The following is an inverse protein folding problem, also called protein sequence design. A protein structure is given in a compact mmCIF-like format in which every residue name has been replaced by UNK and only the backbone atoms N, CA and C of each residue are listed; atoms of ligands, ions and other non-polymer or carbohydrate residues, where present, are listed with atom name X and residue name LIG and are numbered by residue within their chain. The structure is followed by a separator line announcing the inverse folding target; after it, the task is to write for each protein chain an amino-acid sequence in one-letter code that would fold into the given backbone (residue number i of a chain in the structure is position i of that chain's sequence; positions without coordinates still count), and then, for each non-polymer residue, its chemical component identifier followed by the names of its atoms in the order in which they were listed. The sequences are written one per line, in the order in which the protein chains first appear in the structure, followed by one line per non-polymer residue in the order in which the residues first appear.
data_IF_619484008998
#
_entry.id   IF_619484008998
#
_cell.length_a   1.000
_cell.length_b   1.000
_cell.length_c   1.000
_cell.angle_alpha   90.00
_cell.angle_beta   90.00
_cell.angle_gamma   90.00
#
_symmetry.space_group_name_H-M   'P 1'
#
loop_
_entity.id
_entity.type
_entity.pdbx_description
1 polymer ?
#
# COMPACT_ATOMS: atom_id res chain seq x y z
N UNK A 1 20.43 -22.44 11.33
CA UNK A 1 19.81 -21.15 11.34
C UNK A 1 20.34 -20.17 12.05
N UNK A 2 20.78 -18.94 11.21
CA UNK A 2 21.58 -17.69 12.44
C UNK A 2 20.32 -16.64 12.12
N UNK A 3 19.70 -16.58 13.15
CA UNK A 3 18.68 -14.89 13.32
C UNK A 3 19.76 -14.33 12.54
N UNK A 4 18.95 -13.04 11.79
CA UNK A 4 19.35 -12.27 10.96
C UNK A 4 19.42 -11.38 12.42
N UNK A 5 20.59 -11.06 13.29
CA UNK A 5 20.42 -9.94 14.71
C UNK A 5 20.29 -8.51 14.13
N UNK A 6 20.91 -7.96 13.53
CA UNK A 6 20.70 -6.35 12.52
C UNK A 6 19.19 -6.27 12.34
N UNK A 7 18.50 -7.44 11.36
CA UNK A 7 17.15 -6.55 10.93
C UNK A 7 16.33 -7.39 12.01
N UNK A 8 16.51 -7.99 13.24
CA UNK A 8 15.48 -8.11 13.83
C UNK A 8 15.50 -6.99 14.99
N UNK A 9 16.79 -6.60 15.16
CA UNK A 9 16.97 -5.21 15.87
C UNK A 9 16.41 -4.17 15.24
N UNK A 10 15.99 -3.75 14.12
CA UNK A 10 15.61 -2.86 12.84
C UNK A 10 13.76 -2.89 13.12
N UNK A 11 13.94 -4.07 12.76
CA UNK A 11 12.37 -4.57 12.74
C UNK A 11 11.64 -4.35 14.15
N UNK A 12 12.57 -4.60 15.41
CA UNK A 12 12.28 -4.29 16.87
C UNK A 12 11.90 -2.48 17.34
N UNK A 13 12.65 -2.08 16.51
CA UNK A 13 12.84 -0.58 16.70
C UNK A 13 12.06 0.21 15.65
N UNK A 14 11.75 -0.47 14.34
CA UNK A 14 10.29 0.40 13.69
C UNK A 14 9.10 -0.03 14.05
N UNK A 15 8.35 -1.30 14.76
CA UNK A 15 8.05 -1.40 15.92
C UNK A 15 7.30 -0.65 17.14
N UNK A 16 8.69 -0.39 17.80
CA UNK A 16 8.42 0.33 18.90
C UNK A 16 8.59 1.82 18.41
N UNK A 17 9.05 2.32 17.52
CA UNK A 17 8.16 3.86 16.92
C UNK A 17 7.42 3.71 16.32
N UNK A 18 6.12 3.18 15.66
CA UNK A 18 5.01 2.74 15.19
C UNK A 18 4.31 2.64 16.15
N UNK A 19 4.32 1.81 17.23
CA UNK A 19 3.55 1.86 18.75
C UNK A 19 3.85 3.03 19.42
N UNK A 20 4.84 3.42 19.73
CA UNK A 20 4.73 4.94 20.46
C UNK A 20 4.29 5.96 19.34
N UNK A 21 4.05 5.99 18.29
CA UNK A 21 3.70 6.76 17.75
C UNK A 21 2.40 7.15 17.76
N UNK A 22 1.96 6.07 17.69
CA UNK A 22 0.27 5.23 17.92
C UNK A 22 0.01 5.72 19.14
N UNK A 23 0.76 5.52 20.47
CA UNK A 23 0.55 5.62 21.56
C UNK A 23 0.26 7.47 22.11
N UNK A 24 1.14 8.15 20.79
CA UNK A 24 1.03 9.28 21.15
C UNK A 24 0.26 10.33 20.95
N UNK A 25 -0.30 9.38 19.18
CA UNK A 25 -1.27 9.90 18.89
C UNK A 25 -2.48 9.53 19.16
N UNK A 26 -2.53 8.43 20.27
CA UNK A 26 -4.09 7.75 21.40
C UNK A 26 -3.91 9.64 22.09
N UNK A 27 -2.88 9.73 22.59
CA UNK A 27 -3.28 10.73 23.58
C UNK A 27 -3.50 12.28 23.27
N UNK A 28 -3.24 12.48 21.93
CA UNK A 28 -3.47 13.42 21.23
C UNK A 28 -4.54 13.46 20.84
N UNK A 29 -5.11 11.95 20.35
CA UNK A 29 -6.88 12.35 19.92
C UNK A 29 -7.50 12.42 21.51
N UNK A 30 -7.25 11.91 22.79
CA UNK A 30 -7.84 12.22 23.95
C UNK A 30 -8.09 13.34 24.06
N UNK A 31 -6.96 13.63 24.06
CA UNK A 31 -6.74 15.85 24.25
C UNK A 31 -8.06 16.56 23.50
N UNK A 32 -7.82 16.14 21.94
CA UNK A 32 -8.78 17.15 21.12
C UNK A 32 -10.72 16.68 21.31
N UNK A 33 -10.76 15.49 21.53
CA UNK A 33 -11.55 14.78 22.19
C UNK A 33 -12.12 15.81 23.03
N UNK A 34 -11.43 15.35 24.42
CA UNK A 34 -12.14 16.81 25.09
C UNK A 34 -12.37 18.06 24.95
N UNK A 35 -12.23 18.68 23.46
CA UNK A 35 -12.42 20.20 23.06
C UNK A 35 -13.87 19.70 22.46
N UNK A 36 -14.12 18.51 21.67
CA UNK A 36 -15.01 18.00 20.89
C UNK A 36 -16.60 18.04 21.37
N UNK A 37 -17.80 18.67 21.24
CA UNK A 37 -19.05 18.11 22.15
C UNK A 37 -19.63 17.09 20.97
N UNK A 38 -19.46 16.29 19.86
CA UNK A 38 -19.83 14.76 19.50
C UNK A 38 -20.05 13.99 19.90
N UNK A 39 -20.44 12.66 19.67
CA UNK A 39 -20.49 11.09 20.69
C UNK A 39 -18.63 10.61 19.90
N UNK A 40 -18.77 10.15 21.18
CA UNK A 40 -17.57 9.18 21.22
C UNK A 40 -17.21 8.27 19.95
N UNK A 41 -18.36 7.79 19.56
CA UNK A 41 -18.08 6.97 17.87
C UNK A 41 -17.92 7.80 17.30
N UNK A 42 -18.30 8.46 16.74
CA UNK A 42 -18.08 9.59 15.70
C UNK A 42 -16.63 10.23 15.55
N UNK A 43 -16.38 10.65 16.73
CA UNK A 43 -14.56 10.98 16.91
C UNK A 43 -13.82 9.54 16.74
N UNK A 44 -13.85 8.59 17.25
CA UNK A 44 -13.10 7.44 17.17
C UNK A 44 -13.53 7.07 15.39
N UNK A 45 -14.04 7.23 14.95
CA UNK A 45 -14.90 7.09 13.27
C UNK A 45 -14.17 8.16 12.65
N UNK A 46 -13.98 9.44 12.42
CA UNK A 46 -13.94 10.48 11.35
C UNK A 46 -13.50 11.42 12.01
N UNK A 47 -12.29 11.14 13.40
CA UNK A 47 -11.58 12.18 13.89
C UNK A 47 -11.76 13.24 13.86
N UNK A 48 -13.40 13.46 14.67
CA UNK A 48 -13.97 14.91 15.26
C UNK A 48 -13.70 15.35 13.90
N UNK A 49 -13.73 15.44 12.33
CA UNK A 49 -13.51 15.59 11.05
C UNK A 49 -12.85 17.33 11.41
N UNK A 50 -11.50 17.35 11.52
CA UNK A 50 -10.47 18.34 11.70
C UNK A 50 -9.43 17.97 11.79
N UNK A 51 -8.77 16.52 10.85
CA UNK A 51 -7.53 16.41 10.69
C UNK A 51 -6.93 17.56 9.61
N UNK A 52 -5.63 17.98 9.83
CA UNK A 52 -5.08 18.58 9.18
C UNK A 52 -4.59 18.25 7.59
N UNK A 53 -4.56 19.15 6.84
CA UNK A 53 -4.70 18.79 5.36
C UNK A 53 -3.58 17.54 4.77
N UNK A 54 -2.05 18.58 5.54
CA UNK A 54 -1.09 17.53 5.35
C UNK A 54 -1.03 16.09 5.97
N UNK A 55 -1.65 15.49 6.99
CA UNK A 55 -2.46 14.33 8.08
C UNK A 55 -3.26 13.76 6.84
N UNK A 56 -3.88 14.79 5.92
CA UNK A 56 -5.14 13.83 5.60
C UNK A 56 -4.70 13.45 4.20
N UNK A 57 -3.67 14.14 3.11
CA UNK A 57 -3.42 13.78 2.13
C UNK A 57 -2.28 12.26 2.60
N UNK A 58 -1.58 12.66 3.54
CA UNK A 58 -0.61 11.40 3.50
C UNK A 58 -1.59 10.16 4.22
N UNK A 59 -1.78 10.18 4.73
CA UNK A 59 -3.29 8.96 4.89
C UNK A 59 -3.99 8.63 3.75
N UNK A 60 -5.00 9.33 3.34
CA UNK A 60 -5.69 9.08 2.37
C UNK A 60 -4.85 8.32 0.74
N UNK A 61 -2.98 8.88 0.83
CA UNK A 61 -2.18 8.62 0.21
C UNK A 61 -1.79 6.69 0.67
N UNK A 62 -1.70 6.29 2.00
CA UNK A 62 -0.86 5.29 2.56
C UNK A 62 -1.99 4.60 2.59
N UNK A 63 -3.30 4.71 2.31
CA UNK A 63 -4.35 3.98 2.58
C UNK A 63 -4.33 2.90 1.02
N UNK A 64 -4.29 3.76 0.19
CA UNK A 64 -3.83 3.22 -1.39
C UNK A 64 -2.17 2.22 -1.49
N UNK A 65 -1.32 3.10 -0.90
CA UNK A 65 -0.31 2.90 -1.25
C UNK A 65 0.61 2.10 0.22
N UNK A 66 -0.37 0.59 -0.05
CA UNK A 66 0.22 -0.68 0.66
C UNK A 66 1.20 -1.77 0.59
N UNK A 67 1.59 -2.71 0.86
CA UNK A 67 2.53 -3.61 0.81
C UNK A 67 2.27 -4.58 -0.19
N UNK A 68 1.15 -4.42 -0.72
CA UNK A 68 0.45 -5.39 -1.60
C UNK A 68 -0.16 -4.50 -3.23
N UNK A 69 0.23 -3.09 -2.30
CA UNK A 69 0.14 -2.20 -4.13
C UNK A 69 2.10 -2.33 -4.49
N UNK A 70 3.02 -1.97 -3.17
CA UNK A 70 4.33 -1.67 -3.73
C UNK A 70 4.78 -3.23 -4.61
N UNK A 71 4.67 -4.50 -3.53
CA UNK A 71 4.96 -5.61 -3.73
C UNK A 71 4.29 -6.40 -5.34
N UNK A 72 3.30 -5.67 -5.42
CA UNK A 72 2.24 -6.52 -6.77
C UNK A 72 2.58 -5.66 -7.63
N UNK A 73 3.23 -4.48 -7.72
CA UNK A 73 3.55 -3.73 -9.13
C UNK A 73 4.77 -3.93 -9.21
N UNK A 74 5.98 -4.57 -8.58
CA UNK A 74 7.21 -5.19 -8.58
C UNK A 74 6.93 -6.66 -9.57
N UNK A 75 6.08 -7.62 -8.46
CA UNK A 75 5.83 -8.61 -9.54
C UNK A 75 5.39 -8.41 -10.72
N UNK A 76 4.71 -7.85 -11.00
CA UNK A 76 3.66 -7.98 -12.71
C UNK A 76 4.96 -7.11 -13.51
N UNK A 77 6.21 -6.28 -13.23
CA UNK A 77 7.05 -5.72 -13.95
C UNK A 77 8.20 -7.18 -14.02
N UNK A 78 8.15 -7.92 -12.94
CA UNK A 78 9.37 -8.97 -12.80
C UNK A 78 8.32 -9.71 -14.09
N UNK A 79 7.28 -10.50 -13.85
CA UNK A 79 6.28 -11.07 -14.49
C UNK A 79 7.04 -11.80 -16.16
N UNK A 80 7.69 -12.31 -16.58
CA UNK A 80 7.73 -12.44 -18.13
C UNK A 80 6.16 -12.42 -18.83
N UNK A 81 5.43 -13.06 -18.51
CA UNK A 81 4.14 -13.51 -18.90
C UNK A 81 3.32 -11.87 -18.99
N UNK A 82 3.91 -10.53 -18.21
CA UNK A 82 3.11 -9.79 -17.72
C UNK A 82 3.67 -8.48 -18.62
N UNK A 83 4.74 -8.40 -17.49
CA UNK A 83 5.79 -7.04 -17.63
C UNK A 83 4.88 -5.55 -17.66
N UNK A 84 5.80 -4.28 -17.39
CA UNK A 84 5.09 -2.69 -17.40
C UNK A 84 4.11 -2.72 -17.93
N UNK A 85 3.10 -2.76 -18.23
CA UNK A 85 1.70 -2.71 -19.89
C UNK A 85 0.99 -2.68 -18.93
N UNK A 86 0.91 -4.08 -17.91
CA UNK A 86 0.29 -5.40 -16.98
C UNK A 86 0.39 -4.27 -15.64
N UNK A 87 0.91 -3.31 -15.23
CA UNK A 87 0.99 -2.96 -13.66
C UNK A 87 0.09 -1.66 -14.08
N UNK A 88 -1.37 -2.16 -13.91
CA UNK A 88 -2.44 -1.27 -13.77
C UNK A 88 -2.86 -0.34 -12.70
N UNK A 89 -2.36 -1.11 -12.12
CA UNK A 89 -2.04 -0.53 -10.24
C UNK A 89 -2.15 1.12 -9.94
N UNK A 90 -1.03 1.62 -10.72
CA UNK A 90 -0.89 3.17 -10.98
C UNK A 90 -1.89 4.25 -11.37
N UNK A 91 -2.57 3.39 -13.06
CA UNK A 91 -3.24 3.87 -13.43
C UNK A 91 -4.81 3.95 -12.65
N UNK A 92 -4.62 2.91 -12.37
CA UNK A 92 -6.47 2.70 -11.42
C UNK A 92 -6.85 3.62 -10.24
N UNK A 93 -5.41 3.33 -9.38
CA UNK A 93 -5.61 4.24 -8.33
C UNK A 93 -5.46 5.94 -8.51
N UNK A 94 -4.99 6.56 -9.27
CA UNK A 94 -5.23 7.78 -10.05
C UNK A 94 -6.57 7.87 -10.54
N UNK A 95 -7.25 6.88 -11.38
CA UNK A 95 -8.15 6.92 -11.80
C UNK A 95 -9.40 7.40 -10.44
N UNK A 96 -9.68 6.12 -9.71
CA UNK A 96 -9.81 5.95 -8.57
C UNK A 96 -10.25 6.81 -7.48
N UNK A 97 -9.53 7.59 -7.07
CA UNK A 97 -9.05 9.01 -6.28
C UNK A 97 -9.60 10.29 -7.13
N UNK A 98 -9.50 10.44 -8.48
CA UNK A 98 -10.18 11.13 -8.96
C UNK A 98 -11.67 11.04 -9.34
N UNK A 99 -11.80 10.32 -9.51
CA UNK A 99 -13.44 9.69 -10.03
C UNK A 99 -13.97 10.06 -8.33
N UNK A 100 -13.57 9.05 -7.57
CA UNK A 100 -13.75 9.60 -5.98
C UNK A 100 -13.81 10.88 -5.61
N UNK A 101 -13.49 11.65 -6.26
CA UNK A 101 -13.33 13.31 -5.61
C UNK A 101 -14.46 13.82 -6.32
N UNK A 102 -14.32 13.92 -8.04
CA UNK A 102 -15.64 14.35 -8.30
C UNK A 102 -17.23 13.99 -7.91
N UNK A 103 -17.24 13.18 -7.93
CA UNK A 103 -18.61 12.41 -8.16
C UNK A 103 -19.05 11.91 -6.82
N UNK A 104 -18.04 11.55 -5.15
CA UNK A 104 -18.66 10.90 -4.19
C UNK A 104 -18.33 11.78 -3.09
N UNK A 105 -17.63 12.41 -2.85
CA UNK A 105 -16.69 13.42 -1.96
C UNK A 105 -18.17 14.42 -1.48
N UNK A 106 -18.54 15.05 -2.47
CA UNK A 106 -19.65 16.35 -2.52
C UNK A 106 -20.89 15.58 -1.34
N UNK A 107 -21.72 14.45 -2.29
CA UNK A 107 -22.63 13.89 -1.98
C UNK A 107 -22.70 13.54 -0.33
N UNK A 108 -21.70 12.90 -0.16
CA UNK A 108 -21.66 12.01 1.70
C UNK A 108 -20.71 13.33 2.97
N UNK A 109 -20.18 14.65 2.38
CA UNK A 109 -20.41 15.34 3.45
C UNK A 109 -20.69 15.89 3.19
N UNK A 110 -22.14 16.54 2.55
CA UNK A 110 -23.20 17.63 2.42
C UNK A 110 -23.92 17.12 3.60
N UNK A 111 -24.41 15.76 3.48
CA UNK A 111 -24.88 14.93 4.42
C UNK A 111 -24.46 14.46 5.47
N UNK A 112 -23.06 14.80 6.32
CA UNK A 112 -22.85 14.70 7.59
C UNK A 112 -22.20 13.29 7.78
N UNK A 113 -22.82 11.79 6.42
CA UNK A 113 -22.31 10.68 6.92
C UNK A 113 -21.16 10.31 7.56
N UNK A 114 -21.47 9.24 8.37
CA UNK A 114 -20.36 8.63 8.87
C UNK A 114 -19.40 7.24 7.94
N UNK A 115 -20.34 6.16 7.25
CA UNK A 115 -20.39 5.38 6.69
C UNK A 115 -20.61 5.38 4.97
N UNK A 116 -19.54 4.69 4.29
CA UNK A 116 -20.11 4.28 3.33
C UNK A 116 -22.27 3.77 2.83
N UNK A 117 -22.33 3.09 3.87
CA UNK A 117 -23.29 2.21 4.08
C UNK A 117 -25.07 3.51 4.43
N UNK A 118 -24.68 4.96 5.02
CA UNK A 118 -25.54 5.65 5.40
C UNK A 118 -26.50 6.34 4.28
N UNK A 119 -26.18 6.58 2.69
CA UNK A 119 -26.91 6.80 1.76
C UNK A 119 -27.67 5.64 1.61
N UNK A 120 -26.92 4.06 1.20
CA UNK A 120 -28.04 3.28 1.16
C UNK A 120 -29.09 2.97 1.85
N UNK A 121 -28.79 3.07 3.50
CA UNK A 121 -29.61 2.84 4.44
C UNK A 121 -30.93 4.00 4.28
N UNK A 122 -30.35 5.61 3.98
CA UNK A 122 -31.01 6.58 3.72
C UNK A 122 -32.97 5.98 2.46
N UNK A 123 -32.09 5.46 1.55
CA UNK A 123 -32.85 5.56 0.25
C UNK A 123 -33.64 3.97 0.42
N UNK A 124 -33.04 2.59 0.55
CA UNK A 124 -33.29 1.64 0.76
C UNK A 124 -33.61 0.78 2.04
N UNK A 125 -33.30 1.47 3.07
CA UNK A 125 -33.91 1.23 4.52
C UNK A 125 -32.98 0.36 4.86
N UNK A 126 -33.04 0.08 6.44
CA UNK A 126 -32.09 -0.56 6.92
C UNK A 126 -31.71 -2.09 6.83
N UNK A 127 -33.07 -2.88 6.32
CA UNK A 127 -32.60 -4.27 5.87
C UNK A 127 -31.81 -4.56 4.57
N UNK A 128 -31.84 -3.64 3.43
CA UNK A 128 -30.89 -3.67 2.58
C UNK A 128 -29.76 -3.43 2.40
N UNK A 129 -29.46 -2.44 3.31
CA UNK A 129 -28.51 -1.47 3.90
C UNK A 129 -27.54 -2.89 4.84
N UNK A 130 -28.01 -3.52 5.62
CA UNK A 130 -27.51 -4.87 6.58
C UNK A 130 -27.19 -5.74 5.49
N UNK A 131 -27.43 -6.24 4.04
CA UNK A 131 -27.15 -6.80 3.34
C UNK A 131 -26.30 -6.35 2.55
N UNK A 132 -26.25 -4.74 1.72
CA UNK A 132 -25.17 -5.05 1.38
C UNK A 132 -24.01 -4.72 1.70
N UNK A 133 -23.83 -4.58 3.31
CA UNK A 133 -22.96 -4.19 4.10
C UNK A 133 -21.88 -5.66 3.97
N UNK A 134 -22.51 -7.02 3.98
CA UNK A 134 -22.02 -8.44 4.39
C UNK A 134 -20.79 -8.18 2.88
N UNK A 135 -20.89 -7.90 1.59
CA UNK A 135 -19.94 -8.11 0.54
C UNK A 135 -18.59 -7.26 0.98
N UNK A 136 -19.06 -5.75 1.21
CA UNK A 136 -18.04 -4.38 1.74
C UNK A 136 -17.14 -5.01 2.74
N UNK A 137 -18.06 -5.85 4.00
CA UNK A 137 -17.02 -6.61 5.23
C UNK A 137 -15.71 -7.21 4.70
N UNK A 138 -16.87 -8.17 3.55
CA UNK A 138 -15.84 -9.65 3.21
C UNK A 138 -14.78 -8.94 2.46
N UNK A 139 -14.86 -8.13 1.56
CA UNK A 139 -13.69 -7.15 0.82
C UNK A 139 -13.19 -6.78 1.58
N UNK A 140 -13.60 -5.50 2.96
CA UNK A 140 -12.36 -5.42 3.96
C UNK A 140 -11.54 -6.34 3.81
N UNK A 141 -11.68 -7.40 4.69
CA UNK A 141 -11.60 -8.28 5.69
C UNK A 141 -10.39 -9.17 4.30
N UNK A 142 -10.81 -9.74 3.10
CA UNK A 142 -9.67 -9.99 1.96
C UNK A 142 -8.51 -9.34 2.21
N UNK A 143 -9.01 -7.79 1.92
CA UNK A 143 -7.84 -6.93 1.64
C UNK A 143 -6.71 -6.84 2.97
N UNK A 144 -7.46 -6.39 4.62
CA UNK A 144 -6.20 -6.75 5.50
C UNK A 144 -5.57 -8.08 5.36
N UNK A 145 -6.22 -9.32 4.89
CA UNK A 145 -5.23 -10.12 4.91
C UNK A 145 -4.70 -10.92 3.86
N UNK A 146 -4.23 -9.40 2.36
CA UNK A 146 -3.44 -9.38 1.65
C UNK A 146 -2.43 -8.59 2.19
N UNK A 147 -2.63 -7.74 2.98
CA UNK A 147 -1.61 -6.66 3.50
C UNK A 147 -0.66 -7.54 4.00
N UNK A 148 -1.48 -8.19 5.34
CA UNK A 148 -1.10 -8.53 6.23
C UNK A 148 0.34 -9.81 5.93
N UNK A 149 -0.21 -10.73 4.59
CA UNK A 149 0.16 -11.77 3.80
C UNK A 149 1.55 -10.84 3.20
N UNK A 150 1.65 -10.10 2.33
CA UNK A 150 2.71 -9.25 1.94
C UNK A 150 3.82 -8.67 2.76
N UNK A 151 3.22 -8.48 3.55
CA UNK A 151 4.23 -7.96 5.16
C UNK A 151 5.36 -8.92 5.83
N UNK A 152 4.12 -10.37 6.23
CA UNK A 152 5.17 -11.26 6.75
C UNK A 152 5.64 -11.89 5.84
N UNK A 153 5.32 -12.09 4.49
CA UNK A 153 6.68 -12.49 3.31
C UNK A 153 7.76 -11.01 3.52
N UNK A 154 7.03 -10.08 3.53
CA UNK A 154 8.87 -9.04 3.27
C UNK A 154 9.23 -9.46 4.47
N UNK A 155 9.51 -9.54 5.41
CA UNK A 155 9.27 -9.97 7.45
C UNK A 155 10.52 -11.13 7.22
N UNK A 156 9.78 -12.27 6.83
CA UNK A 156 10.02 -13.57 6.43
C UNK A 156 11.69 -14.03 5.45
N UNK A 157 11.67 -13.14 4.29
CA UNK A 157 12.58 -12.95 3.57
C UNK A 157 13.62 -12.50 4.21
N UNK A 158 13.61 -11.35 5.25
CA UNK A 158 14.66 -10.48 5.74
C UNK A 158 15.20 -11.28 6.73
N UNK A 159 14.57 -11.73 7.35
CA UNK A 159 14.68 -12.82 9.26
C UNK A 159 15.26 -14.01 8.66
N UNK A 160 14.42 -14.36 8.12
CA UNK A 160 14.67 -16.09 7.58
C UNK A 160 13.57 -16.60 8.65
N UNK A 161 12.65 -16.25 9.22
CA UNK A 161 11.68 -15.99 10.56
C UNK A 161 10.45 -17.06 9.35
N UNK A 162 9.59 -17.89 10.19
CA UNK A 162 8.27 -18.14 9.49
C UNK A 162 7.60 -16.90 9.51
N UNK A 163 6.65 -17.14 8.31
CA UNK A 163 5.79 -15.93 8.00
C UNK A 163 4.72 -16.00 8.62
N UNK A 164 3.95 -16.82 9.12
CA UNK A 164 2.64 -17.22 10.10
C UNK A 164 3.41 -16.35 11.48
N UNK A 165 4.38 -16.54 11.93
CA UNK A 165 4.67 -15.62 13.13
C UNK A 165 5.25 -14.20 12.51
N UNK A 166 5.66 -13.91 11.33
CA UNK A 166 5.67 -12.41 11.27
C UNK A 166 4.10 -12.04 10.95
N UNK A 167 3.29 -12.12 10.64
CA UNK A 167 2.12 -11.54 10.29
C UNK A 167 1.26 -11.60 11.70
N UNK A 168 1.51 -12.74 12.88
CA UNK A 168 0.70 -12.70 14.01
C UNK A 168 1.51 -11.31 14.74
N UNK A 169 2.81 -11.41 14.56
CA UNK A 169 3.39 -10.37 15.32
C UNK A 169 2.91 -8.56 14.79
N UNK A 170 3.03 -8.91 13.26
CA UNK A 170 2.67 -7.35 12.98
C UNK A 170 1.01 -7.28 12.60
N UNK A 171 0.25 -8.08 13.72
CA UNK A 171 -1.60 -7.94 13.20
C UNK A 171 -1.66 -7.52 14.55
N UNK A 172 -0.86 -7.93 15.61
CA UNK A 172 -0.65 -7.63 16.94
C UNK A 172 -0.93 -6.52 17.40
N UNK A 173 0.89 -5.80 16.62
CA UNK A 173 1.08 -4.75 16.72
C UNK A 173 0.10 -3.29 16.09
N UNK A 174 -0.70 -3.87 14.91
CA UNK A 174 -1.29 -3.02 14.29
C UNK A 174 -3.23 -3.22 15.19
N UNK A 175 -3.11 -3.79 15.63
CA UNK A 175 -4.50 -4.05 16.32
C UNK A 175 -4.30 -3.21 17.62
N UNK A 176 -3.10 -3.56 18.17
CA UNK A 176 -3.08 -2.81 19.80
C UNK A 176 -2.90 -0.93 19.49
N UNK A 177 -2.38 -0.39 18.65
CA UNK A 177 -2.12 1.06 18.20
C UNK A 177 -3.53 1.71 17.93
N UNK A 178 -4.30 0.47 16.89
CA UNK A 178 -5.51 1.18 16.35
C UNK A 178 -6.59 0.93 17.14
N UNK A 179 -6.77 -0.32 18.21
CA UNK A 179 -7.64 -0.09 19.14
C UNK A 179 -7.74 1.19 20.37
N UNK A 180 -6.39 1.41 20.43
CA UNK A 180 -5.66 2.34 21.59
C UNK A 180 -6.26 3.99 21.18
N UNK A 181 -6.11 4.47 19.90
CA UNK A 181 -6.06 5.96 19.49
C UNK A 181 -7.37 6.06 17.70
N UNK A 182 -7.69 4.83 17.80
CA UNK A 182 -8.65 5.46 16.42
C UNK A 182 -7.84 5.53 15.41
N UNK A 183 -9.16 6.17 14.36
CA UNK A 183 -8.45 6.87 13.36
C UNK A 183 -7.51 7.73 13.16
N UNK A 184 -7.22 8.85 14.61
CA UNK A 184 -6.05 9.37 14.74
C UNK A 184 -4.67 8.70 15.23
N UNK A 185 -4.55 7.81 15.75
CA UNK A 185 -3.66 6.89 15.44
C UNK A 185 -2.78 6.23 14.31
N UNK A 186 -4.36 5.33 13.73
CA UNK A 186 -3.85 5.36 12.24
C UNK A 186 -3.36 6.50 11.46
N UNK A 187 -3.84 7.74 11.46
CA UNK A 187 -3.78 8.71 10.95
C UNK A 187 -2.02 9.37 10.85
N UNK A 188 -1.76 9.28 12.11
CA UNK A 188 -0.17 9.55 12.30
C UNK A 188 0.53 8.48 11.78
N UNK A 189 0.18 7.40 12.26
CA UNK A 189 0.90 6.00 11.97
C UNK A 189 1.51 6.28 10.17
N UNK A 190 0.40 6.41 9.44
CA UNK A 190 0.41 6.39 7.61
C UNK A 190 1.41 7.62 7.34
N UNK A 191 1.43 8.39 8.03
CA UNK A 191 2.02 9.47 8.13
C UNK A 191 4.06 8.99 8.10
N UNK A 192 3.95 8.69 9.18
CA UNK A 192 5.50 7.98 9.54
C UNK A 192 5.60 6.79 8.60
N UNK A 193 5.04 6.04 8.47
CA UNK A 193 4.83 4.59 6.88
C UNK A 193 4.84 5.09 5.73
N UNK A 194 4.25 5.98 5.19
CA UNK A 194 4.63 6.20 3.83
C UNK A 194 5.57 7.33 4.00
N UNK A 195 6.47 8.12 5.11
CA UNK A 195 7.44 8.48 4.81
C UNK A 195 8.63 7.72 4.63
N UNK A 196 8.83 6.77 5.48
CA UNK A 196 10.04 5.59 5.76
C UNK A 196 10.05 5.10 4.16
N UNK A 197 8.53 4.36 3.63
CA UNK A 197 8.87 3.56 2.32
C UNK A 197 8.96 4.25 1.59
N UNK A 198 8.35 6.11 1.53
CA UNK A 198 9.47 6.94 -0.11
C UNK A 198 10.81 7.32 0.14
N UNK A 199 10.97 7.28 1.37
CA UNK A 199 12.79 7.36 1.68
C UNK A 199 13.21 6.41 1.41
N UNK A 200 12.88 5.18 2.34
CA UNK A 200 13.58 3.95 2.05
C UNK A 200 13.87 3.13 0.64
N UNK A 201 12.54 2.81 -0.32
CA UNK A 201 12.61 2.74 -2.14
C UNK A 201 13.08 3.32 -2.81
N UNK A 202 13.48 4.89 -2.72
CA UNK A 202 14.03 5.89 -3.38
C UNK A 202 15.30 5.57 -3.05
N UNK A 203 15.80 5.24 -1.78
CA UNK A 203 17.60 5.16 -1.81
C UNK A 203 17.74 3.81 -2.27
N UNK A 204 17.16 2.64 -2.00
CA UNK A 204 17.25 1.53 -2.76
C UNK A 204 17.28 1.74 -4.68
N UNK A 205 16.76 2.77 -5.18
CA UNK A 205 17.09 2.16 -6.54
C UNK A 205 18.16 2.70 -6.89
N UNK A 206 19.04 3.50 -6.81
CA UNK A 206 20.21 3.66 -7.25
C UNK A 206 21.64 2.32 -7.28
N UNK A 207 21.19 1.52 -6.17
CA UNK A 207 22.30 0.62 -5.29
C UNK A 207 21.45 -0.56 -7.04
N UNK A 208 20.64 -0.97 -6.73
CA UNK A 208 20.15 -1.90 -7.32
C UNK A 208 20.69 -1.56 -9.11
N UNK A 209 19.83 -0.51 -9.48
CA UNK A 209 20.71 -0.36 -11.06
C UNK A 209 22.16 -0.45 -10.99
N UNK A 210 22.86 0.08 -10.06
CA UNK A 210 24.73 -0.04 -10.16
C UNK A 210 24.96 -0.82 -9.94
N UNK A 211 24.40 -2.41 -9.90
CA UNK A 211 24.91 -3.87 -9.43
C UNK A 211 24.97 -4.04 -10.66
N UNK A 212 26.48 -4.73 -10.50
CA UNK A 212 26.91 -5.03 -11.88
C UNK A 212 26.14 -6.17 -12.19
N UNK A 213 25.42 -7.14 -11.60
CA UNK A 213 24.54 -8.38 -12.02
C UNK A 213 23.36 -7.57 -12.80
N UNK A 214 23.09 -6.28 -12.69
CA UNK A 214 21.52 -6.19 -13.68
C UNK A 214 22.21 -5.63 -14.81
N UNK A 215 21.74 -6.20 -15.60
CA UNK A 215 21.63 -5.33 -17.07
C UNK A 215 20.98 -3.99 -17.25
N UNK A 216 21.57 -3.38 -18.18
CA UNK A 216 20.93 -1.91 -18.90
C UNK A 216 19.14 -1.76 -18.78
N UNK A 217 18.81 -1.38 -18.09
CA UNK A 217 17.00 -1.46 -17.70
C UNK A 217 16.54 -0.93 -19.11
N UNK A 218 17.19 0.00 -19.77
CA UNK A 218 16.49 0.15 -20.98
C UNK A 218 16.59 -0.74 -22.29
N UNK A 219 17.73 -1.71 -22.16
CA UNK A 219 17.87 -2.12 -22.90
C UNK A 219 17.40 -4.06 -23.26
N UNK A 220 16.99 -3.69 -21.79
CA UNK A 220 16.29 -4.76 -21.17
C UNK A 220 14.61 -4.89 -21.71
N UNK A 221 14.37 -3.77 -21.57
CA UNK A 221 12.97 -3.09 -21.93
C UNK A 221 12.70 -3.82 -23.59
N UNK A 222 12.98 -4.25 -24.31
CA UNK A 222 12.41 -3.70 -25.51
C UNK A 222 13.42 -5.19 -25.75
N UNK A 223 14.55 -5.54 -25.32
CA UNK A 223 15.50 -7.13 -26.10
C UNK A 223 15.97 -8.11 -24.79
N UNK A 224 15.36 -9.12 -25.53
CA UNK A 224 15.56 -10.07 -23.61
C UNK A 224 17.31 -10.87 -24.13
N UNK A 225 17.23 -10.61 -23.15
CA UNK A 225 18.34 -10.67 -22.39
C UNK A 225 18.40 -11.78 -20.88
N UNK A 226 17.97 -11.94 -20.16
CA UNK A 226 18.04 -12.45 -19.23
C UNK A 226 16.53 -13.41 -19.09
N UNK A 227 15.74 -12.48 -19.31
CA UNK A 227 14.10 -12.89 -19.42
C UNK A 227 13.32 -11.70 -20.51
N UNK A 228 12.34 -12.29 -20.66
CA UNK A 228 11.19 -11.19 -21.60
C UNK A 228 11.35 -10.19 -21.38
N UNK A 229 11.51 -8.94 -21.98
CA UNK A 229 11.46 -7.90 -21.99
C UNK A 229 10.34 -7.41 -21.12
N UNK A 230 11.09 -6.45 -20.03
CA UNK A 230 10.14 -6.09 -19.44
C UNK A 230 8.87 -4.87 -19.03
N UNK A 231 9.22 -4.42 -20.78
CA UNK A 231 8.03 -3.83 -20.73
C UNK A 231 6.41 -4.46 -21.01
N UNK A 232 6.89 -5.72 -21.56
CA UNK A 232 5.37 -6.64 -21.60
C UNK A 232 4.99 -6.15 -23.46
N UNK A 233 3.77 -6.83 -23.68
CA UNK A 233 3.20 -6.15 -24.85
C UNK A 233 2.20 -6.22 -24.50
N UNK A 234 0.73 -6.38 -25.06
CA UNK A 234 -0.16 -6.69 -25.07
C UNK A 234 -1.21 -6.69 -26.47
N UNK A 235 -0.98 -8.41 -26.48
CA UNK A 235 -1.87 -8.31 -27.25
C UNK A 235 -3.49 -8.78 -27.05
N UNK A 236 -4.16 -8.43 -28.72
CA UNK A 236 -5.30 -7.87 -28.95
C UNK A 236 -6.79 -8.66 -28.39
N UNK A 237 -5.91 -9.50 -27.74
CA UNK A 237 -7.26 -10.67 -27.22
C UNK A 237 -6.90 -10.67 -25.76
N UNK A 238 -6.16 -10.68 -25.15
CA UNK A 238 -6.17 -9.84 -23.74
C UNK A 238 -6.58 -8.73 -23.64
N UNK A 239 -6.78 -7.21 -24.57
CA UNK A 239 -7.24 -6.27 -24.28
C UNK A 239 -8.33 -6.11 -23.14
N UNK A 240 -9.68 -7.46 -23.73
CA UNK A 240 -10.33 -7.30 -22.57
C UNK A 240 -10.15 -7.69 -21.15
N UNK A 241 -9.12 -8.68 -20.85
CA UNK A 241 -8.83 -8.36 -19.30
C UNK A 241 -7.94 -7.37 -18.83
N UNK A 242 -7.40 -6.84 -19.57
CA UNK A 242 -6.72 -5.51 -19.01
C UNK A 242 -7.42 -4.46 -18.81
N UNK A 243 -8.61 -4.14 -19.48
CA UNK A 243 -9.49 -3.00 -19.16
C UNK A 243 -10.89 -4.26 -17.98
N UNK A 244 -10.74 -4.89 -17.96
CA UNK A 244 -11.95 -5.06 -17.16
C UNK A 244 -11.05 -5.22 -15.28
N UNK A 245 -9.07 -5.20 -15.46
CA UNK A 245 -8.39 -5.42 -14.42
C UNK A 245 -8.26 -3.69 -14.16
N UNK A 246 -8.59 -2.77 -14.72
CA UNK A 246 -8.21 -1.60 -14.66
C UNK A 246 -9.29 -0.90 -14.15
N UNK A 247 -10.46 -1.63 -14.39
CA UNK A 247 -11.98 -0.97 -13.78
C UNK A 247 -12.23 -1.85 -12.87
N UNK A 248 -11.98 -2.49 -12.48
CA UNK A 248 -12.34 -3.22 -11.72
C UNK A 248 -11.37 -2.99 -10.48
N UNK A 249 -9.61 -2.20 -10.50
CA UNK A 249 -9.32 -1.43 -9.43
C UNK A 249 -10.06 -0.01 -9.53
N UNK A 250 -10.29 0.68 -10.40
CA UNK A 250 -10.26 2.05 -10.91
C UNK A 250 -11.28 2.26 -10.05
N UNK A 251 -12.84 1.54 -10.33
CA UNK A 251 -14.30 1.06 -10.22
C UNK A 251 -14.49 0.77 -8.13
N UNK A 252 -13.45 -0.07 -8.50
CA UNK A 252 -14.05 -1.10 -6.88
C UNK A 252 -13.26 -0.31 -5.68
N UNK A 253 -11.69 0.25 -6.14
CA UNK A 253 -11.84 1.15 -5.36
C UNK A 253 -12.27 2.36 -4.49
N UNK A 254 -13.92 2.87 -5.52
CA UNK A 254 -14.21 3.95 -4.78
C UNK A 254 -15.17 2.88 -3.46
N UNK A 255 -15.55 1.83 -3.33
CA UNK A 255 -16.82 0.92 -2.86
C UNK A 255 -16.40 0.47 -1.59
N UNK A 256 -14.27 1.26 -1.01
CA UNK A 256 -14.30 1.01 0.27
C UNK A 256 -14.61 2.17 1.31
N UNK A 257 -14.94 1.26 2.33
CA UNK A 257 -14.82 2.21 3.15
C UNK A 257 -13.90 2.90 4.25
N UNK A 258 -12.94 2.74 4.12
CA UNK A 258 -11.52 3.04 4.27
C UNK A 258 -11.25 4.43 3.51
N UNK A 259 -11.98 4.60 2.19
CA UNK A 259 -11.69 5.97 1.57
C UNK A 259 -12.88 6.73 1.87
N UNK A 260 -13.77 6.32 2.04
CA UNK A 260 -14.82 7.28 2.70
C UNK A 260 -14.65 7.94 4.36
N UNK A 261 -14.33 6.79 5.31
CA UNK A 261 -13.73 7.45 5.98
C UNK A 261 -12.48 8.57 6.38
N UNK A 262 -11.49 8.63 5.38
CA UNK A 262 -10.49 9.49 5.41
C UNK A 262 -10.99 10.79 4.76
N UNK A 263 -12.08 10.99 3.46
CA UNK A 263 -13.12 12.18 3.41
C UNK A 263 -13.53 12.74 3.87
N UNK A 264 -14.34 12.05 5.30
CA UNK A 264 -15.31 12.22 6.22
C UNK A 264 -14.53 12.92 7.00
N UNK A 265 -13.30 12.70 7.88
CA UNK A 265 -12.32 12.88 8.29
C UNK A 265 -11.95 14.41 8.35
N UNK A 266 -11.99 14.97 7.11
CA UNK A 266 -11.43 16.37 6.57
C UNK A 266 -12.52 17.52 7.27
N UNK A 267 -12.12 18.83 7.41
CA UNK A 267 -12.86 19.96 7.94
C UNK A 267 -13.75 20.10 6.47
N UNK A 268 -13.19 20.49 5.88
CA UNK A 268 -14.23 21.21 4.75
C UNK A 268 -14.39 19.97 3.16
N UNK A 269 -15.25 20.16 2.66
CA UNK A 269 -15.33 19.47 1.07
C UNK A 269 -14.28 19.75 0.23
N UNK A 270 -13.86 21.40 0.36
CA UNK A 270 -12.79 21.55 -0.36
C UNK A 270 -11.59 21.08 -0.42
N UNK A 271 -11.05 20.77 1.23
CA UNK A 271 -10.09 20.30 1.63
C UNK A 271 -9.88 18.62 1.73
N UNK A 272 -10.98 17.93 1.52
CA UNK A 272 -11.52 16.36 1.47
C UNK A 272 -10.68 16.10 -0.49
N UNK A 273 -11.81 17.32 -1.66
CA UNK A 273 -10.99 17.22 -3.06
C UNK A 273 -10.12 17.42 -3.30
N UNK A 274 -9.53 18.25 -2.79
CA UNK A 274 -7.50 18.49 -2.67
C UNK A 274 -6.82 17.68 -1.96
N UNK A 275 -6.93 16.93 -1.04
CA UNK A 275 -6.91 15.67 -0.42
C UNK A 275 -7.00 14.44 -1.51
N UNK A 276 -7.86 14.14 -2.04
CA UNK A 276 -7.96 12.91 -2.63
C UNK A 276 -7.14 12.90 -4.44
N UNK A 277 -6.90 14.50 -4.58
CA UNK A 277 -6.41 15.22 -6.02
C UNK A 277 -4.88 14.94 -5.85
N UNK A 278 -4.02 15.30 -4.74
CA UNK A 278 -2.85 15.58 -4.42
C UNK A 278 -2.38 14.00 -4.19
N UNK A 279 -3.56 12.30 -3.39
CA UNK A 279 -3.45 12.08 -3.58
C UNK A 279 -2.88 10.74 -4.71
N UNK A 280 -3.90 11.24 -5.20
CA UNK A 280 -4.03 10.50 -6.99
C UNK A 280 -2.83 10.69 -7.74
N UNK A 281 -1.95 12.12 -7.76
CA UNK A 281 -0.60 12.32 -8.35
C UNK A 281 0.22 11.66 -7.16
N UNK A 282 0.53 11.42 -5.90
CA UNK A 282 1.51 10.65 -5.18
C UNK A 282 0.79 9.72 -5.37
N UNK A 283 0.09 8.70 -5.34
CA UNK A 283 0.28 6.89 -5.40
C UNK A 283 0.77 6.71 -6.62
N UNK A 284 0.83 7.21 -7.78
CA UNK A 284 1.61 6.14 -8.84
C UNK A 284 3.21 7.00 -9.16
N UNK A 285 3.58 7.92 -8.62
CA UNK A 285 5.17 8.54 -8.12
C UNK A 285 5.55 7.58 -7.35
N UNK A 286 4.75 7.23 -6.42
CA UNK A 286 5.30 6.16 -5.29
C UNK A 286 5.15 4.82 -5.65
N UNK A 287 4.63 4.47 -6.45
CA UNK A 287 4.93 3.04 -7.48
C UNK A 287 6.33 3.19 -8.17
N UNK A 288 6.62 4.43 -8.88
CA UNK A 288 7.64 4.84 -9.62
C UNK A 288 8.83 3.61 -9.08
N UNK A 289 9.43 3.52 -7.78
CA UNK A 289 10.49 3.02 -7.37
C UNK A 289 10.33 1.45 -7.34
N UNK A 290 9.38 1.30 -6.49
CA UNK A 290 8.63 -0.56 -7.21
C UNK A 290 8.93 -0.76 -8.77
N UNK A 291 8.37 -0.40 -9.60
CA UNK A 291 8.22 -0.27 -10.83
C UNK A 291 9.61 -0.67 -11.50
N UNK A 292 10.78 0.51 -11.20
CA UNK A 292 11.84 0.16 -11.30
C UNK A 292 12.69 -1.12 -10.74
N UNK A 293 12.30 -1.37 -9.47
CA UNK A 293 12.80 -2.42 -9.09
C UNK A 293 12.38 -4.14 -9.56
N UNK A 294 11.49 -3.88 -9.94
CA UNK A 294 10.41 -5.17 -10.66
C UNK A 294 10.84 -4.86 -11.79
N UNK A 295 11.88 -3.68 -12.71
CA UNK A 295 12.63 -3.89 -13.92
C UNK A 295 13.95 -4.16 -14.00
N UNK A 296 14.61 -3.73 -12.56
CA UNK A 296 16.17 -4.29 -12.49
C UNK A 296 16.22 -5.38 -12.14
N UNK A 297 15.17 -5.85 -11.30
CA UNK A 297 15.17 -7.51 -11.07
C UNK A 297 14.99 -8.36 -12.25
N UNK A 298 14.31 -7.81 -13.22
CA UNK A 298 14.02 -8.52 -14.79
C UNK A 298 14.93 -8.53 -15.23
N UNK A 299 16.17 -7.66 -15.26
CA UNK A 299 17.17 -7.31 -15.91
C UNK A 299 18.56 -8.12 -15.56
N UNK A 300 18.28 -8.70 -14.28
CA UNK A 300 19.74 -9.15 -13.66
C UNK A 300 19.44 -10.72 -13.61
N UNK A 301 21.24 -10.79 -13.89
CA UNK A 301 21.72 -12.56 -14.09
C UNK A 301 21.39 -12.93 -12.64
N UNK A 302 20.44 -13.15 -12.26
CA UNK A 302 20.35 -14.13 -10.97
C UNK A 302 21.46 -15.54 -10.46
N UNK A 303 22.29 -15.75 -11.38
CA UNK A 303 23.08 -17.00 -11.23
C UNK A 303 24.76 -16.05 -10.84
N UNK A 304 24.71 -14.48 -11.09
CA UNK A 304 26.15 -14.03 -11.15
C UNK A 304 25.61 -13.31 -9.27
N UNK A 305 24.37 -13.27 -8.95
CA UNK A 305 24.16 -12.56 -7.26
C UNK A 305 24.11 -13.81 -6.67
N UNK A 306 23.74 -13.25 -5.20
CA UNK A 306 24.09 -14.26 -4.11
C UNK A 306 23.04 -14.92 -3.68
N UNK A 307 21.82 -14.98 -4.97
CA UNK A 307 20.31 -15.57 -4.97
C UNK A 307 21.18 -17.15 -5.49
N UNK A 308 21.34 -17.22 -6.50
CA UNK A 308 21.85 -18.08 -7.30
C UNK A 308 20.91 -19.36 -8.49
N UNK A 309 21.05 -19.83 -8.38
CA UNK A 309 20.19 -20.71 -9.60
C UNK A 309 19.29 -21.70 -8.67
N UNK A 310 17.78 -21.96 -9.38
CA UNK A 310 17.32 -21.45 -10.44
C UNK A 310 16.81 -20.02 -9.84
N UNK A 311 16.23 -18.76 -10.79
CA UNK A 311 15.99 -17.61 -10.31
C UNK A 311 14.79 -17.78 -9.24
N UNK A 312 14.40 -16.32 -9.42
CA UNK A 312 13.19 -16.25 -8.63
C UNK A 312 12.05 -16.30 -8.92
N UNK A 313 11.64 -16.26 -10.47
CA UNK A 313 10.50 -16.63 -11.02
C UNK A 313 10.44 -17.98 -11.10
N UNK A 314 11.41 -18.73 -11.35
CA UNK A 314 11.42 -20.74 -11.38
C UNK A 314 11.22 -21.06 -10.58
N UNK A 315 10.97 -20.17 -8.99
CA UNK A 315 11.30 -20.57 -7.97
C UNK A 315 9.35 -21.13 -7.23
N UNK A 316 8.57 -19.68 -8.72
CA UNK A 316 7.18 -19.18 -7.85
C UNK A 316 7.53 -18.57 -6.73
N UNK A 317 8.47 -17.47 -6.99
CA UNK A 317 9.08 -16.50 -5.83
C UNK A 317 8.24 -15.02 -6.37
N UNK A 318 8.02 -14.76 -7.31
CA UNK A 318 7.91 -13.84 -8.02
C UNK A 318 7.28 -12.67 -7.48
N UNK A 319 6.03 -12.64 -6.70
CA UNK A 319 5.15 -12.06 -5.64
C UNK A 319 6.07 -11.37 -4.36
N UNK A 320 7.59 -12.16 -4.13
CA UNK A 320 8.62 -11.65 -3.20
C UNK A 320 9.89 -11.64 -4.28
N UNK A 321 9.25 -11.14 -5.61
CA UNK A 321 11.08 -10.10 -6.14
C UNK A 321 11.47 -8.57 -5.73
N UNK A 322 10.68 -7.64 -4.77
CA UNK A 322 10.99 -6.50 -4.59
C UNK A 322 11.99 -6.60 -2.85
N UNK A 323 11.32 -7.58 -1.97
CA UNK A 323 12.02 -7.79 -1.29
C UNK A 323 13.52 -8.96 -1.32
N UNK A 324 13.07 -9.60 -2.30
CA UNK A 324 14.65 -10.44 -2.91
C UNK A 324 15.71 -9.64 -3.62
N UNK A 325 15.29 -8.81 -4.22
CA UNK A 325 16.13 -7.61 -4.73
C UNK A 325 16.17 -7.10 -4.54
N UNK A 326 16.27 -6.52 -3.16
CA UNK A 326 16.70 -5.22 -1.95
C UNK A 326 17.60 -6.15 -0.96
N UNK A 327 17.61 -7.31 -0.84
CA UNK A 327 18.59 -8.15 0.16
C UNK A 327 19.46 -8.60 -0.98
N UNK A 328 19.36 -8.91 -2.04
CA UNK A 328 20.66 -9.36 -3.19
C UNK A 328 21.33 -8.51 -3.60
N UNK A 329 20.50 -7.46 -4.27
CA UNK A 329 21.29 -6.26 -5.44
C UNK A 329 22.03 -4.92 -4.47
N UNK A 330 20.74 -5.27 -3.42
CA UNK A 330 21.46 -3.68 -2.59
C UNK A 330 22.81 -3.91 -1.62
N UNK A 331 23.46 -2.93 -0.89
CA UNK A 331 24.13 -3.18 0.67
C UNK A 331 23.06 -3.53 1.72
N UNK A 332 23.36 -4.39 2.40
CA UNK A 332 22.65 -4.49 3.64
C UNK A 332 22.01 -3.67 4.59
N UNK A 333 23.09 -2.66 4.87
CA UNK A 333 22.19 -1.16 5.53
C UNK A 333 21.35 -0.42 4.72
N UNK A 334 21.31 -0.94 3.25
CA UNK A 334 20.37 -0.08 2.41
C UNK A 334 19.30 -0.72 2.13
N UNK A 335 19.63 -2.15 2.22
CA UNK A 335 17.98 -3.08 1.85
C UNK A 335 17.55 -2.79 3.46
N UNK A 336 18.20 -3.21 4.62
CA UNK A 336 17.41 -2.66 5.45
C UNK A 336 16.70 -1.32 5.70
N UNK A 337 16.92 -0.42 5.32
CA UNK A 337 16.17 0.77 4.92
C UNK A 337 15.10 0.79 4.25
N UNK A 338 15.42 0.12 2.94
CA UNK A 338 13.86 0.03 1.91
C UNK A 338 12.85 -0.97 2.15
N UNK A 339 13.30 -1.86 3.04
CA UNK A 339 12.08 -3.24 3.68
C UNK A 339 11.26 -3.04 4.92
#
# INVERSE_FOLDING_TARGET
MAVNWPGLLSLCVFYMMILAMGIWASRKSKREEKKCTGNRSEVTMVGGRNLNIWVSICTMTATWVGGGYILGNAEVVYDPTKGLVWATGPLAFFMNLVLGALFFVKPIRSKNYVTLMDPFQEKYGDKVAAVLFIPALLGDILWVACILGALGGTISVVMDISSALAVCVSAAVAIVYTLMGGLYAVAYTDVVQLSLMLVGLWLCVPFILANPSSANITVAAVTKLHQEPWLGSLELEEAGRWVDDLLLLAIGGICYQAFYQRVLSTATDAQSKLTCYVAAVLCPILAIPSLIIGAAAASTNWNETSYGSPGPYQQGKAGMILPIALQHLCPFYVSLIGM
#
